data_IF_785460318946
#
_entry.id   IF_785460318946
#
_cell.length_a   1.000
_cell.length_b   1.000
_cell.length_c   1.000
_cell.angle_alpha   90.00
_cell.angle_beta   90.00
_cell.angle_gamma   90.00
#
_symmetry.space_group_name_H-M   'P 1'
#
loop_
_entity.id
_entity.type
_entity.pdbx_description
1 polymer ?
#
# COMPACT_ATOMS: atom_id res chain seq x y z
N UNK A 1 -96.29 -34.59 48.42
CA UNK A 1 -95.47 -34.39 49.60
C UNK A 1 -93.46 -34.67 49.77
N UNK A 2 -93.76 -35.98 49.13
CA UNK A 2 -92.26 -36.60 49.17
C UNK A 2 -91.75 -35.54 48.01
N UNK A 3 -91.57 -35.39 46.65
CA UNK A 3 -91.19 -35.16 45.74
C UNK A 3 -90.72 -33.48 45.67
N UNK A 4 -91.78 -32.84 46.69
CA UNK A 4 -91.26 -31.30 46.28
C UNK A 4 -90.21 -31.15 47.55
N UNK A 5 -90.09 -31.94 48.57
CA UNK A 5 -88.90 -31.97 49.74
C UNK A 5 -87.90 -32.13 48.97
N UNK A 6 -87.87 -32.92 48.10
CA UNK A 6 -86.76 -33.89 47.55
C UNK A 6 -85.84 -32.52 46.51
N UNK A 7 -86.89 -31.85 45.87
CA UNK A 7 -86.25 -30.99 44.81
C UNK A 7 -86.00 -29.60 45.52
N UNK A 8 -86.94 -29.42 46.81
CA UNK A 8 -86.34 -28.08 47.53
C UNK A 8 -85.22 -28.78 48.47
N UNK A 9 -84.94 -30.01 48.96
CA UNK A 9 -83.63 -29.91 49.03
C UNK A 9 -82.75 -30.06 48.13
N UNK A 10 -82.24 -30.95 47.12
CA UNK A 10 -81.39 -30.41 45.77
C UNK A 10 -81.77 -28.78 45.75
N UNK A 11 -82.13 -27.92 45.79
CA UNK A 11 -82.16 -26.75 45.22
C UNK A 11 -81.47 -25.85 46.13
N UNK A 12 -81.71 -26.22 47.66
CA UNK A 12 -80.61 -25.80 48.65
C UNK A 12 -79.28 -26.41 48.58
N UNK A 13 -79.27 -27.49 47.89
CA UNK A 13 -77.90 -28.19 47.79
C UNK A 13 -77.08 -27.58 46.87
N UNK A 14 -78.18 -27.30 45.64
CA UNK A 14 -77.43 -26.64 44.64
C UNK A 14 -76.84 -24.91 44.47
N UNK A 15 -77.95 -24.60 45.65
CA UNK A 15 -77.42 -22.78 46.03
C UNK A 15 -76.06 -23.29 47.28
N UNK A 16 -75.99 -23.82 48.00
CA UNK A 16 -74.57 -24.30 48.74
C UNK A 16 -73.48 -24.52 48.15
N UNK A 17 -73.98 -25.46 46.63
CA UNK A 17 -72.60 -25.51 45.98
C UNK A 17 -72.20 -24.51 45.16
N UNK A 18 -72.91 -23.30 44.75
CA UNK A 18 -72.80 -22.21 43.89
C UNK A 18 -72.00 -21.31 44.50
N UNK A 19 -72.00 -21.38 45.77
CA UNK A 19 -71.50 -20.25 46.67
C UNK A 19 -70.09 -20.15 46.81
N UNK A 20 -69.03 -19.92 46.55
CA UNK A 20 -68.11 -19.60 46.50
C UNK A 20 -66.79 -20.08 45.54
N UNK A 21 -67.06 -19.23 44.09
CA UNK A 21 -66.07 -18.73 43.44
C UNK A 21 -66.19 -17.48 43.43
N UNK A 22 -65.20 -16.82 44.73
CA UNK A 22 -64.83 -15.49 44.98
C UNK A 22 -63.51 -15.77 44.27
N UNK A 23 -63.10 -14.99 42.63
CA UNK A 23 -61.58 -15.17 42.56
C UNK A 23 -61.08 -13.98 43.65
N UNK A 24 -60.28 -14.66 44.21
CA UNK A 24 -59.59 -13.34 44.84
C UNK A 24 -58.81 -12.68 44.44
N UNK A 25 -59.98 -11.18 44.14
CA UNK A 25 -58.89 -10.44 44.10
C UNK A 25 -57.69 -9.79 44.98
N UNK A 26 -56.65 -10.10 44.45
CA UNK A 26 -55.01 -9.65 44.23
C UNK A 26 -54.83 -8.03 45.05
N UNK A 27 -55.56 -7.73 46.25
CA UNK A 27 -55.44 -6.03 46.59
C UNK A 27 -53.85 -6.12 46.57
N UNK A 28 -53.58 -4.98 46.24
CA UNK A 28 -51.96 -4.23 46.55
C UNK A 28 -51.32 -3.93 48.09
N UNK A 29 -50.89 -4.79 48.76
CA UNK A 29 -50.67 -4.82 49.83
C UNK A 29 -50.12 -3.55 50.64
N UNK A 30 -49.44 -3.22 51.89
CA UNK A 30 -48.63 -2.04 52.34
C UNK A 30 -47.12 -2.71 52.03
N UNK A 31 -46.68 -3.88 51.99
CA UNK A 31 -45.89 -4.66 51.76
C UNK A 31 -44.85 -4.67 50.32
N UNK A 32 -45.82 -4.42 49.66
CA UNK A 32 -45.93 -4.49 48.23
C UNK A 32 -45.21 -2.88 47.74
N UNK A 33 -46.27 -2.05 48.43
CA UNK A 33 -45.69 -1.10 48.61
C UNK A 33 -44.25 -0.27 48.68
N UNK A 34 -44.20 -0.93 50.13
CA UNK A 34 -42.61 -0.90 50.61
C UNK A 34 -40.99 -1.50 50.10
N UNK A 35 -41.90 -2.95 49.00
CA UNK A 35 -41.15 -3.23 48.19
C UNK A 35 -40.80 -2.37 46.75
N UNK A 36 -41.63 -1.91 46.32
CA UNK A 36 -41.68 -0.99 45.00
C UNK A 36 -40.75 0.46 45.64
N UNK A 37 -41.14 0.87 46.82
CA UNK A 37 -40.19 1.98 47.29
C UNK A 37 -38.44 1.68 47.00
N UNK A 38 -38.45 0.61 47.69
CA UNK A 38 -37.02 0.16 47.78
C UNK A 38 -36.57 0.18 46.28
N UNK A 39 -37.51 -0.49 45.52
CA UNK A 39 -36.98 -0.77 43.85
C UNK A 39 -36.38 0.43 43.49
N UNK A 40 -37.61 1.35 43.27
CA UNK A 40 -37.29 2.51 43.17
C UNK A 40 -36.20 3.21 43.45
N UNK A 41 -35.83 3.51 44.72
CA UNK A 41 -34.56 3.80 45.23
C UNK A 41 -33.18 3.03 45.03
N UNK A 42 -33.38 1.62 44.49
CA UNK A 42 -32.25 0.70 44.00
C UNK A 42 -32.02 0.88 42.99
N UNK A 43 -33.11 1.20 41.82
CA UNK A 43 -33.26 1.75 40.33
C UNK A 43 -32.66 3.33 40.23
N UNK A 44 -32.65 4.35 41.21
CA UNK A 44 -32.39 5.40 40.86
C UNK A 44 -31.21 5.51 41.37
N UNK A 45 -30.17 4.77 43.04
CA UNK A 45 -29.25 5.11 42.94
C UNK A 45 -28.52 3.94 41.69
N UNK A 46 -28.69 2.87 40.88
CA UNK A 46 -28.07 2.64 39.71
C UNK A 46 -27.81 3.49 38.67
N UNK A 47 -29.05 3.86 38.45
CA UNK A 47 -29.23 5.23 37.26
C UNK A 47 -28.01 6.09 37.69
N UNK A 48 -27.86 6.75 38.51
CA UNK A 48 -27.21 8.02 39.13
C UNK A 48 -25.59 7.20 39.19
N UNK A 49 -25.31 5.96 39.18
CA UNK A 49 -23.99 4.83 38.73
C UNK A 49 -23.82 4.78 37.94
N UNK A 50 -24.48 4.61 36.86
CA UNK A 50 -24.95 4.32 35.43
C UNK A 50 -23.83 5.84 34.85
N UNK A 51 -24.73 6.48 34.94
CA UNK A 51 -24.70 7.71 34.31
C UNK A 51 -23.14 8.43 34.83
N UNK A 52 -22.67 8.39 35.92
CA UNK A 52 -21.50 8.69 36.57
C UNK A 52 -20.23 7.78 35.95
N UNK A 53 -20.30 6.87 35.28
CA UNK A 53 -19.60 5.86 34.63
C UNK A 53 -19.54 5.93 33.17
N UNK A 54 -20.86 6.68 32.77
CA UNK A 54 -20.50 6.86 31.19
C UNK A 54 -19.91 8.55 30.80
N UNK A 55 -20.50 9.14 32.15
CA UNK A 55 -19.01 10.67 31.68
C UNK A 55 -17.78 9.79 31.91
N UNK A 56 -17.19 8.99 32.84
CA UNK A 56 -16.19 8.76 32.67
C UNK A 56 -15.52 8.41 31.61
N UNK A 57 -16.33 7.37 30.86
CA UNK A 57 -16.11 7.00 29.83
C UNK A 57 -16.10 7.91 28.59
N UNK A 58 -16.86 9.06 28.56
CA UNK A 58 -16.80 9.85 27.61
C UNK A 58 -15.45 10.36 27.85
N UNK A 59 -15.33 11.12 28.59
CA UNK A 59 -13.70 11.54 28.87
C UNK A 59 -12.69 10.85 28.95
N UNK A 60 -12.39 9.69 29.15
CA UNK A 60 -11.91 8.88 28.26
C UNK A 60 -12.00 8.92 26.77
N UNK A 61 -12.84 8.61 25.88
CA UNK A 61 -13.10 9.04 24.23
C UNK A 61 -12.56 10.18 24.04
N UNK A 62 -12.69 11.21 25.14
CA UNK A 62 -11.94 12.65 24.63
C UNK A 62 -10.82 12.82 24.67
N UNK A 63 -10.04 11.98 25.39
CA UNK A 63 -8.69 12.07 25.72
C UNK A 63 -8.05 10.97 24.77
N UNK A 64 -8.94 9.68 23.56
CA UNK A 64 -8.09 9.49 23.04
C UNK A 64 -8.56 9.80 21.82
N UNK A 65 -9.27 10.49 21.15
CA UNK A 65 -9.16 11.43 20.13
C UNK A 65 -8.30 12.76 20.12
N UNK A 66 -8.01 13.15 21.14
CA UNK A 66 -6.98 13.98 21.20
C UNK A 66 -5.32 13.65 21.16
N UNK A 67 -5.12 12.01 21.50
CA UNK A 67 -4.26 11.49 21.06
C UNK A 67 -4.10 10.73 19.50
N UNK A 68 -4.95 10.35 19.10
CA UNK A 68 -5.46 10.45 17.70
C UNK A 68 -4.86 11.74 17.15
N UNK A 69 -5.27 12.72 17.63
CA UNK A 69 -5.15 14.09 16.79
C UNK A 69 -3.19 14.57 16.77
N UNK A 70 -2.96 13.98 17.86
CA UNK A 70 -1.29 14.32 17.89
C UNK A 70 -0.67 13.01 17.12
N UNK A 71 -1.33 12.31 16.83
CA UNK A 71 -1.36 10.97 16.41
C UNK A 71 -1.00 11.48 14.38
N UNK A 72 -1.81 11.56 14.17
CA UNK A 72 -2.24 12.32 12.54
C UNK A 72 -0.82 13.39 12.80
N UNK A 73 -0.77 14.62 13.80
CA UNK A 73 0.33 15.90 13.55
C UNK A 73 1.37 15.01 13.10
N UNK A 74 1.85 13.63 13.88
CA UNK A 74 3.24 13.02 13.87
C UNK A 74 3.48 12.73 12.23
N UNK A 75 2.32 12.05 11.76
CA UNK A 75 2.24 11.17 10.19
C UNK A 75 2.57 12.39 9.24
N UNK A 76 1.79 13.89 9.28
CA UNK A 76 2.05 14.53 8.57
C UNK A 76 3.33 15.32 8.73
N UNK A 77 4.34 15.56 9.67
CA UNK A 77 5.36 15.23 9.73
C UNK A 77 6.14 14.60 9.11
N UNK A 78 5.96 13.42 9.32
CA UNK A 78 6.93 12.18 8.59
C UNK A 78 6.59 12.52 6.90
N UNK A 79 5.24 12.48 6.51
CA UNK A 79 5.32 12.85 5.00
C UNK A 79 5.97 13.38 4.17
N UNK A 80 6.15 15.06 5.06
CA UNK A 80 6.86 16.08 4.83
C UNK A 80 8.69 15.94 4.94
N UNK A 81 8.67 15.12 5.36
CA UNK A 81 10.37 14.27 5.36
C UNK A 81 10.27 13.41 4.26
N UNK A 82 9.32 12.70 3.94
CA UNK A 82 9.69 11.68 3.18
C UNK A 82 9.36 12.62 1.75
N UNK A 83 8.72 13.44 1.47
CA UNK A 83 8.47 14.27 0.25
C UNK A 83 9.92 15.05 0.15
N UNK A 84 10.46 15.60 1.22
CA UNK A 84 11.74 16.10 1.16
C UNK A 84 13.06 15.10 0.68
N UNK A 85 12.79 13.90 1.36
CA UNK A 85 13.55 12.84 0.94
C UNK A 85 13.49 12.28 -0.68
N UNK A 86 12.25 12.26 -0.89
CA UNK A 86 11.67 12.01 -2.89
C UNK A 86 12.60 12.99 -3.50
N UNK A 87 12.45 14.26 -2.91
CA UNK A 87 12.73 15.36 -3.76
C UNK A 87 14.34 15.46 -4.02
N UNK A 88 14.99 15.04 -2.93
CA UNK A 88 16.25 14.79 -2.82
C UNK A 88 16.90 13.80 -4.22
N UNK A 89 16.39 12.61 -3.90
CA UNK A 89 16.31 11.51 -4.26
C UNK A 89 16.29 11.80 -5.80
N UNK A 90 15.21 12.31 -6.31
CA UNK A 90 14.95 12.61 -8.01
C UNK A 90 16.18 13.38 -8.50
N UNK A 91 16.57 14.71 -7.91
CA UNK A 91 17.88 15.30 -8.08
C UNK A 91 18.78 14.65 -8.45
N UNK A 92 19.48 13.82 -7.16
CA UNK A 92 20.52 12.91 -7.67
C UNK A 92 20.53 11.84 -8.94
N UNK A 93 19.12 11.30 -8.77
CA UNK A 93 19.04 10.77 -10.18
C UNK A 93 19.29 11.16 -11.28
N UNK A 94 18.32 12.43 -11.19
CA UNK A 94 18.75 13.65 -12.54
C UNK A 94 20.04 13.85 -12.83
N UNK A 95 20.52 14.33 -12.11
CA UNK A 95 22.17 14.51 -12.05
C UNK A 95 23.07 13.60 -12.40
N UNK A 96 22.91 12.18 -11.88
CA UNK A 96 23.57 10.73 -12.32
C UNK A 96 23.06 10.78 -13.73
N UNK A 97 22.24 10.70 -14.10
CA UNK A 97 21.23 10.15 -15.34
C UNK A 97 21.90 10.96 -16.78
N UNK A 98 21.73 12.74 -16.01
CA UNK A 98 22.82 13.80 -17.32
C UNK A 98 24.32 13.62 -17.36
N UNK A 99 24.84 13.09 -16.15
CA UNK A 99 26.74 12.81 -16.50
C UNK A 99 26.59 11.18 -17.22
N UNK A 100 25.74 10.22 -17.10
CA UNK A 100 25.67 9.05 -17.73
C UNK A 100 25.52 9.39 -19.19
N UNK A 101 24.59 10.24 -19.61
CA UNK A 101 24.21 10.49 -20.85
C UNK A 101 25.31 11.27 -21.25
N UNK A 102 26.00 12.13 -20.71
CA UNK A 102 26.89 12.74 -21.44
C UNK A 102 28.26 11.86 -21.34
N UNK A 103 28.58 11.46 -20.81
CA UNK A 103 29.52 10.41 -20.85
C UNK A 103 29.52 9.37 -22.03
N UNK A 104 28.23 9.14 -22.17
CA UNK A 104 28.22 7.73 -23.02
C UNK A 104 27.89 8.38 -24.31
N UNK A 105 27.59 9.94 -24.43
CA UNK A 105 27.50 10.58 -25.98
C UNK A 105 28.86 10.79 -26.30
N UNK A 106 29.39 11.51 -25.31
CA UNK A 106 30.98 12.09 -25.74
C UNK A 106 31.91 10.57 -26.11
N UNK A 107 31.90 9.12 -25.29
CA UNK A 107 32.87 8.49 -25.88
C UNK A 107 32.00 8.00 -27.23
N UNK A 108 30.85 8.03 -27.58
CA UNK A 108 30.59 7.78 -28.71
C UNK A 108 31.11 8.83 -29.80
N UNK A 109 30.54 9.80 -29.27
CA UNK A 109 31.63 10.93 -30.39
C UNK A 109 32.63 11.47 -31.05
N UNK A 110 33.80 10.88 -29.52
CA UNK A 110 35.26 11.09 -29.48
C UNK A 110 35.61 9.44 -29.68
N UNK A 111 35.06 8.18 -29.86
CA UNK A 111 35.22 6.71 -31.09
C UNK A 111 35.38 7.63 -32.52
N UNK A 112 34.33 8.52 -33.20
CA UNK A 112 33.92 8.63 -34.28
C UNK A 112 35.62 9.99 -34.59
N UNK A 113 35.75 10.44 -34.08
CA UNK A 113 37.11 11.14 -34.10
C UNK A 113 38.57 10.91 -34.34
N UNK A 114 38.59 9.96 -33.13
CA UNK A 114 40.23 9.19 -33.00
C UNK A 114 40.06 8.13 -33.76
N UNK A 115 38.99 7.62 -34.23
CA UNK A 115 39.53 6.82 -35.37
C UNK A 115 39.85 7.46 -36.83
N UNK A 116 39.19 8.36 -37.11
CA UNK A 116 39.22 8.94 -38.56
C UNK A 116 41.13 9.47 -38.73
N UNK A 117 41.53 10.28 -37.26
CA UNK A 117 42.72 10.52 -37.50
C UNK A 117 43.74 9.54 -37.29
N UNK A 118 43.91 8.50 -36.43
CA UNK A 118 44.22 7.49 -36.56
C UNK A 118 44.63 6.56 -37.88
N UNK A 119 43.18 6.42 -38.45
CA UNK A 119 43.30 6.41 -39.99
C UNK A 119 43.91 6.99 -40.87
N UNK A 120 43.94 8.57 -40.69
CA UNK A 120 44.61 9.55 -41.51
C UNK A 120 46.16 9.74 -41.31
N UNK A 121 46.25 9.53 -39.95
CA UNK A 121 47.86 9.50 -39.37
C UNK A 121 48.76 8.35 -39.94
N UNK A 122 48.48 6.74 -39.98
CA UNK A 122 49.00 5.58 -40.71
C UNK A 122 48.97 5.28 -41.93
N UNK A 123 48.20 6.20 -42.71
CA UNK A 123 47.66 6.18 -44.45
C UNK A 123 49.23 7.25 -44.70
N UNK A 124 48.84 8.36 -43.96
CA UNK A 124 50.21 9.13 -44.54
C UNK A 124 50.87 9.07 -44.16
N UNK A 125 51.54 8.16 -42.95
CA UNK A 125 53.25 7.58 -42.59
C UNK A 125 53.50 6.47 -43.58
N UNK A 126 52.41 5.96 -44.18
CA UNK A 126 52.56 4.62 -45.38
C UNK A 126 52.57 5.28 -46.23
N UNK A 127 52.64 6.25 -47.08
CA UNK A 127 52.21 6.91 -48.34
C UNK A 127 53.73 7.55 -47.79
N UNK A 128 54.20 8.35 -46.85
CA UNK A 128 55.53 9.36 -47.09
C UNK A 128 56.51 8.39 -46.88
N UNK A 129 56.77 7.35 -46.20
CA UNK A 129 57.79 5.94 -46.35
C UNK A 129 57.96 5.51 -47.70
N UNK A 130 56.73 5.69 -48.60
CA UNK A 130 57.24 5.02 -50.06
C UNK A 130 57.36 3.60 -50.35
N UNK A 131 57.40 2.94 -48.86
CA UNK A 131 57.91 1.73 -48.75
C UNK A 131 56.88 0.88 -49.66
N UNK A 132 55.33 1.25 -49.63
CA UNK A 132 54.32 0.68 -50.72
C UNK A 132 54.83 0.58 -52.39
N UNK A 133 54.87 1.95 -52.36
CA UNK A 133 55.79 2.02 -54.13
C UNK A 133 56.61 1.30 -54.28
N UNK A 134 57.92 0.95 -53.41
CA UNK A 134 59.29 0.47 -53.76
C UNK A 134 59.06 -1.01 -53.59
N UNK A 135 58.41 -1.53 -52.64
CA UNK A 135 57.72 -2.06 -52.46
C UNK A 135 56.97 -3.35 -53.84
N UNK A 136 56.00 -2.55 -54.27
CA UNK A 136 55.22 -3.03 -55.24
C UNK A 136 56.10 -2.73 -56.81
N UNK A 137 56.79 -2.01 -56.80
CA UNK A 137 58.29 -2.06 -57.39
C UNK A 137 58.70 -3.18 -57.77
N UNK A 138 59.54 -3.29 -56.89
CA UNK A 138 60.55 -4.60 -56.62
C UNK A 138 59.60 -6.09 -56.86
N UNK A 139 58.51 -6.30 -56.65
CA UNK A 139 57.56 -7.53 -57.13
C UNK A 139 57.30 -7.31 -58.40
N UNK A 140 57.18 -5.78 -58.77
CA UNK A 140 56.89 -5.78 -60.60
C UNK A 140 58.25 -6.04 -61.13
N UNK A 141 59.69 -6.09 -60.45
CA UNK A 141 60.68 -6.50 -61.19
C UNK A 141 60.89 -7.69 -61.38
N UNK A 142 60.58 -8.54 -60.26
CA UNK A 142 60.52 -10.12 -59.79
C UNK A 142 59.32 -10.79 -60.54
N UNK A 143 58.38 -9.80 -60.64
CA UNK A 143 57.59 -10.82 -62.04
C UNK A 143 58.20 -10.94 -63.75
N UNK A 144 58.94 -10.36 -64.05
CA UNK A 144 59.17 -10.38 -65.29
C UNK A 144 59.94 -11.60 -65.29
N UNK A 145 60.85 -12.43 -64.29
CA UNK A 145 61.47 -13.19 -63.80
C UNK A 145 60.77 -14.52 -63.58
N UNK A 146 59.74 -14.31 -62.57
CA UNK A 146 58.89 -15.44 -61.53
C UNK A 146 57.26 -15.07 -62.68
N UNK A 147 56.98 -16.18 -63.26
CA UNK A 147 55.16 -16.26 -63.45
C UNK A 147 54.51 -16.63 -62.48
N UNK A 148 54.91 -17.29 -61.36
CA UNK A 148 53.60 -17.15 -59.93
C UNK A 148 53.55 -15.51 -59.59
N UNK A 149 54.67 -14.53 -59.13
CA UNK A 149 54.65 -13.51 -58.70
C UNK A 149 53.73 -12.88 -60.08
N UNK A 150 53.96 -12.80 -61.39
CA UNK A 150 53.49 -11.84 -62.16
C UNK A 150 51.90 -12.26 -62.62
N UNK A 151 51.51 -13.49 -61.62
CA UNK A 151 49.91 -14.30 -61.53
C UNK A 151 48.97 -13.42 -60.52
N UNK A 152 49.99 -13.23 -59.70
CA UNK A 152 49.34 -12.85 -58.37
C UNK A 152 49.27 -11.00 -58.72
N UNK A 153 50.38 -10.42 -58.68
CA UNK A 153 50.45 -8.88 -59.25
C UNK A 153 49.19 -8.70 -60.68
N UNK A 154 48.75 -9.58 -61.99
CA UNK A 154 47.97 -9.46 -62.15
C UNK A 154 46.36 -9.64 -61.87
N UNK A 155 46.41 -10.04 -60.17
CA UNK A 155 45.20 -10.86 -59.83
C UNK A 155 44.60 -9.52 -59.01
N UNK A 156 45.49 -8.65 -58.31
CA UNK A 156 45.67 -7.40 -57.55
C UNK A 156 45.39 -6.65 -58.60
N UNK A 157 45.49 -6.15 -60.06
CA UNK A 157 45.44 -4.90 -60.86
C UNK A 157 46.84 -4.28 -60.69
N UNK A 158 48.05 -4.75 -59.97
CA UNK A 158 49.33 -4.15 -59.81
C UNK A 158 50.21 -4.33 -61.10
N UNK A 159 49.87 -4.61 -62.11
CA UNK A 159 50.50 -4.88 -63.56
C UNK A 159 49.79 -4.59 -64.65
#
# INVERSE_FOLDING_TARGET
MKKAVIIMLISTLFISMAGFAHAKEVSFTQEDRDRLIRLETTVKEFKESVDKRFEQVDKRFEQVDKRFEQVDKRFEQVDKRFEQMFTFLWILTGIFTAIMVGNIGFAYWDRRTIIRRAKEETIAEIEKEGRLKDMIGALRDLSKTDEKVARVLKQFNLL
#
